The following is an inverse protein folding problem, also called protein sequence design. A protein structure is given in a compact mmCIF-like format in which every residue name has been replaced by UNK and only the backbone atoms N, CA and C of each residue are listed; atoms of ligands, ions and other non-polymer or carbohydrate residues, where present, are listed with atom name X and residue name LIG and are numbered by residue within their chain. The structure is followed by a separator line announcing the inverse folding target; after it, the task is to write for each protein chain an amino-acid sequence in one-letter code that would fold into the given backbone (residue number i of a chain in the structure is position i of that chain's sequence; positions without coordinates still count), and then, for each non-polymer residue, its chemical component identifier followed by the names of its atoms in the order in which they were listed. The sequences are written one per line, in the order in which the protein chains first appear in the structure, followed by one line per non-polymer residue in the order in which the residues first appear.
data_IF_349421977108
#
_entry.id   IF_349421977108
#
_cell.length_a   1.000
_cell.length_b   1.000
_cell.length_c   1.000
_cell.angle_alpha   90.00
_cell.angle_beta   90.00
_cell.angle_gamma   90.00
#
_symmetry.space_group_name_H-M   'P 1'
#
loop_
_entity.id
_entity.type
_entity.pdbx_description
1 polymer ?
#
# COMPACT_ATOMS: atom_id res chain seq x y z
N UNK A 1 -2.75 5.25 13.52
CA UNK A 1 -3.70 4.20 13.65
C UNK A 1 -2.80 3.28 13.51
N UNK A 2 -2.24 3.00 11.83
CA UNK A 2 -1.86 1.48 12.01
C UNK A 2 -0.84 1.72 12.84
N UNK A 3 0.28 2.12 13.69
CA UNK A 3 1.03 1.67 14.94
C UNK A 3 0.79 1.32 16.05
N UNK A 4 -1.06 1.64 16.15
CA UNK A 4 -1.75 1.51 17.23
C UNK A 4 -2.00 -0.16 17.45
N UNK A 5 -2.31 -0.15 15.68
CA UNK A 5 -3.03 -1.93 15.50
C UNK A 5 -2.06 -2.85 15.73
N UNK A 6 -1.07 -2.14 15.17
CA UNK A 6 0.47 -3.01 15.47
C UNK A 6 0.55 -3.48 16.65
N UNK A 7 0.87 -2.77 17.87
CA UNK A 7 1.37 -3.08 19.30
C UNK A 7 -0.09 -3.55 19.81
N UNK A 8 -1.05 -3.74 19.53
CA UNK A 8 -2.24 -4.74 19.66
C UNK A 8 -2.13 -5.76 18.86
N UNK A 9 -1.01 -6.17 18.29
CA UNK A 9 -1.24 -7.79 17.99
C UNK A 9 -1.72 -7.89 16.09
N UNK A 10 -2.28 -6.38 15.45
CA UNK A 10 -2.97 -6.74 14.46
C UNK A 10 -2.45 -6.67 13.39
N UNK A 11 -1.80 -7.02 12.66
CA UNK A 11 -0.77 -6.39 11.45
C UNK A 11 -1.39 -5.46 10.43
N UNK A 12 -0.64 -4.91 9.79
CA UNK A 12 -1.43 -3.73 8.78
C UNK A 12 -0.26 -3.56 7.78
N UNK A 13 -1.19 -2.84 6.76
CA UNK A 13 -0.65 -2.41 5.07
C UNK A 13 -0.87 -1.47 5.03
N UNK A 14 -0.32 -0.23 4.95
CA UNK A 14 -1.32 1.19 4.07
C UNK A 14 -0.84 0.82 2.52
N UNK A 15 -1.77 1.29 1.83
CA UNK A 15 -2.05 1.28 0.33
C UNK A 15 -2.15 2.78 0.45
N UNK A 16 -1.27 3.43 -0.07
CA UNK A 16 -1.02 4.75 -0.90
C UNK A 16 -0.77 4.87 -2.40
N UNK A 17 -0.66 6.27 -2.47
CA UNK A 17 -0.85 6.71 -4.45
C UNK A 17 0.74 7.46 -4.31
N UNK A 18 1.42 7.13 -5.42
CA UNK A 18 2.73 7.66 -5.49
C UNK A 18 2.95 9.67 -4.85
N UNK A 19 1.81 10.44 -5.30
CA UNK A 19 1.61 11.45 -5.26
C UNK A 19 1.87 11.96 -3.17
N UNK A 20 1.59 10.54 -2.32
CA UNK A 20 1.81 10.89 -1.22
C UNK A 20 3.20 10.08 -0.42
N UNK A 21 3.89 9.68 -1.58
CA UNK A 21 5.25 9.00 -0.54
C UNK A 21 6.10 9.31 -0.30
N UNK A 22 6.18 10.63 -0.15
CA UNK A 22 7.47 11.35 0.54
C UNK A 22 6.41 11.71 2.33
N UNK A 23 4.75 11.80 1.96
CA UNK A 23 4.48 12.11 2.86
C UNK A 23 4.24 10.53 4.13
N UNK A 24 4.18 9.76 3.09
CA UNK A 24 3.59 8.67 4.16
C UNK A 24 5.40 8.01 4.90
N UNK A 25 6.74 8.25 4.08
CA UNK A 25 7.55 7.93 4.36
C UNK A 25 8.03 8.48 5.83
N UNK A 26 7.93 9.88 6.03
CA UNK A 26 7.82 10.62 6.77
C UNK A 26 6.88 10.18 8.58
N UNK A 27 5.47 9.38 7.76
CA UNK A 27 5.05 9.29 8.90
C UNK A 27 5.11 7.33 9.42
N UNK A 28 6.38 7.06 9.26
CA UNK A 28 7.09 5.82 9.85
C UNK A 28 6.00 4.32 10.34
N UNK A 29 5.52 4.67 8.91
CA UNK A 29 4.44 3.68 8.81
C UNK A 29 5.01 2.00 9.26
N UNK A 30 4.32 1.18 9.22
CA UNK A 30 4.84 -0.32 9.75
C UNK A 30 5.27 -1.04 8.34
N UNK A 31 4.31 -0.84 7.30
CA UNK A 31 4.11 -1.61 6.22
C UNK A 31 3.43 -0.46 5.15
N UNK A 32 3.96 0.41 4.09
CA UNK A 32 3.14 0.96 3.05
C UNK A 32 3.75 0.12 1.51
N UNK A 33 2.51 0.01 0.81
CA UNK A 33 2.46 -0.48 -0.70
C UNK A 33 2.08 1.10 -1.41
N UNK A 34 2.79 1.34 -1.77
CA UNK A 34 2.73 2.79 -3.20
C UNK A 34 2.15 2.52 -4.59
N UNK A 35 1.09 2.45 -4.97
CA UNK A 35 0.20 2.46 -6.66
C UNK A 35 0.92 3.63 -7.20
N UNK A 36 0.78 3.14 -8.72
CA UNK A 36 1.23 4.10 -9.54
C UNK A 36 -0.02 4.92 -10.06
N UNK A 37 -1.12 5.00 -9.08
CA UNK A 37 -2.96 5.40 -9.47
C UNK A 37 -2.62 6.67 -9.24
N UNK A 38 -3.47 7.30 -9.88
CA UNK A 38 -4.01 8.78 -9.43
C UNK A 38 -4.41 9.16 -8.41
N UNK A 39 -4.16 10.22 -7.27
CA UNK A 39 -5.13 10.46 -6.45
C UNK A 39 -6.74 9.93 -6.52
N UNK A 40 -7.29 9.40 -5.45
CA UNK A 40 -8.78 9.18 -5.62
C UNK A 40 -8.59 7.47 -6.49
N UNK A 41 -7.98 7.12 -7.21
CA UNK A 41 -7.55 5.36 -7.37
C UNK A 41 -6.82 4.72 -7.12
N UNK A 42 -6.69 5.03 -5.58
CA UNK A 42 -5.71 4.08 -5.10
C UNK A 42 -5.27 2.67 -5.27
N UNK A 43 -6.72 1.47 -5.72
CA UNK A 43 -6.70 0.46 -6.10
C UNK A 43 -6.78 0.32 -7.55
N UNK A 44 -7.16 1.42 -8.82
CA UNK A 44 -7.09 0.71 -9.92
C UNK A 44 -8.30 1.82 -10.32
N UNK A 45 -8.73 1.27 -11.49
CA UNK A 45 -9.92 1.81 -12.48
C UNK A 45 -11.24 1.53 -11.57
N UNK A 46 -12.60 2.39 -11.84
CA UNK A 46 -13.88 1.77 -11.31
C UNK A 46 -14.24 0.38 -12.25
N UNK A 47 -14.28 -1.04 -11.81
CA UNK A 47 -15.05 -2.47 -12.33
C UNK A 47 -13.46 -2.55 -13.11
N UNK A 48 -12.73 -2.04 -12.61
CA UNK A 48 -11.11 -2.85 -13.05
C UNK A 48 -10.52 -3.83 -11.66
N UNK A 49 -11.40 -5.16 -11.74
CA UNK A 49 -11.81 -6.17 -11.11
C UNK A 49 -10.29 -6.89 -10.57
N UNK A 50 -9.71 -6.72 -11.76
CA UNK A 50 -8.08 -7.36 -11.50
C UNK A 50 -7.25 -6.52 -11.31
N UNK A 51 -6.93 -4.86 -12.11
CA UNK A 51 -6.33 -4.48 -11.34
C UNK A 51 -6.01 -4.26 -9.84
N UNK A 52 -7.68 -3.81 -9.71
CA UNK A 52 -7.77 -4.15 -8.02
C UNK A 52 -7.59 -5.26 -7.13
N UNK A 53 -7.85 -6.66 -7.61
CA UNK A 53 -7.27 -7.51 -6.92
C UNK A 53 -5.35 -7.90 -6.62
N UNK A 54 -4.99 -7.11 -7.98
CA UNK A 54 -3.46 -7.00 -7.97
C UNK A 54 -2.87 -6.70 -6.78
N UNK A 55 -3.82 -5.27 -6.93
CA UNK A 55 -3.12 -4.39 -5.93
C UNK A 55 -3.08 -5.12 -4.23
N UNK A 56 -4.26 -5.21 -3.85
CA UNK A 56 -4.66 -5.65 -2.34
C UNK A 56 -3.94 -7.60 -2.24
N UNK A 57 -3.51 -8.21 -3.30
CA UNK A 57 -3.00 -9.29 -3.22
C UNK A 57 -1.01 -8.78 -3.12
N UNK A 58 -0.71 -8.06 -4.15
CA UNK A 58 0.60 -7.14 -3.38
C UNK A 58 0.70 -7.01 -2.36
N UNK A 59 -0.45 -5.65 -1.22
CA UNK A 59 -0.47 -5.92 -0.15
C UNK A 59 -0.37 -6.29 1.26
N UNK A 60 -0.70 -7.64 0.84
CA UNK A 60 -1.21 -8.66 0.94
C UNK A 60 0.00 -9.92 1.73
N UNK A 61 0.70 -9.85 0.45
CA UNK A 61 2.20 -10.25 0.32
C UNK A 61 3.66 -9.46 0.96
N UNK A 62 2.96 -7.92 1.08
CA UNK A 62 3.90 -7.22 1.51
C UNK A 62 3.82 -7.71 3.19
N UNK A 63 2.25 -7.74 3.81
CA UNK A 63 1.86 -7.99 5.10
C UNK A 63 2.77 -9.26 5.49
N UNK A 64 2.97 -10.14 4.62
CA UNK A 64 3.18 -11.91 4.90
C UNK A 64 5.25 -11.86 5.01
N UNK A 65 5.55 -11.11 3.90
CA UNK A 65 6.87 -10.86 3.38
C UNK A 65 7.77 -10.08 4.09
N UNK A 66 7.45 -8.71 5.00
CA UNK A 66 8.17 -7.45 5.52
C UNK A 66 8.63 -8.11 7.13
N UNK A 67 9.49 -8.28 6.88
CA UNK A 67 10.67 -8.80 7.99
C UNK A 67 10.60 -7.95 8.94
N UNK A 68 10.67 -6.48 8.88
CA UNK A 68 10.99 -5.39 9.79
C UNK A 68 10.52 -4.48 9.38
N UNK A 69 9.91 -3.38 10.22
CA UNK A 69 8.82 -2.44 10.24
C UNK A 69 9.55 -1.35 9.09
N UNK A 70 8.40 0.11 9.12
CA UNK A 70 8.77 1.11 7.81
C UNK A 70 8.81 0.25 6.46
N UNK A 71 8.87 -0.97 5.88
CA UNK A 71 9.19 -1.03 4.57
C UNK A 71 8.00 -0.35 3.64
N UNK A 72 8.64 -0.03 2.50
CA UNK A 72 7.85 0.70 2.02
C UNK A 72 7.93 -0.17 0.24
N UNK A 73 7.03 0.16 -0.88
CA UNK A 73 7.49 -0.89 -2.10
C UNK A 73 6.28 -0.17 -2.76
N UNK A 74 6.92 0.44 -3.73
CA UNK A 74 6.52 0.86 -5.31
C UNK A 74 5.73 -0.51 -5.91
N UNK A 75 4.75 -0.33 -6.52
CA UNK A 75 3.91 -1.31 -7.66
C UNK A 75 4.24 -1.27 -8.76
N UNK A 76 5.12 -1.98 -9.46
CA UNK A 76 5.22 -2.09 -10.65
C UNK A 76 4.28 -1.54 -12.11
N UNK A 77 4.41 -0.81 -13.22
CA UNK A 77 3.67 -0.71 -13.73
C UNK A 77 3.02 0.84 -14.18
N UNK A 78 2.15 0.47 -14.41
CA UNK A 78 0.84 2.16 -15.29
C UNK A 78 -0.05 1.96 -14.77
N UNK A 79 -0.96 3.43 -14.27
CA UNK A 79 -2.70 2.74 -14.03
C UNK A 79 -3.54 3.06 -15.68
N UNK A 80 -4.30 1.71 -15.75
CA UNK A 80 -4.55 1.88 -17.06
C UNK A 80 -6.22 2.37 -17.06
N UNK A 81 -7.00 3.05 -17.25
CA UNK A 81 -8.50 4.00 -17.42
C UNK A 81 -9.42 2.11 -17.93
#
# INVERSE_FOLDING_TARGET
MARLMEAGGIPTVVIGVHAFRDRLAAMQLPRTLITPHPMGRTLGAPLDDETQKKVILAALDLLETAKSPGKIIDLPGRYQI
#
